data_IF_488711422280
#
_entry.id   IF_488711422280
#
_cell.length_a   1.000
_cell.length_b   1.000
_cell.length_c   1.000
_cell.angle_alpha   90.00
_cell.angle_beta   90.00
_cell.angle_gamma   90.00
#
_symmetry.space_group_name_H-M   'P 1'
#
loop_
_entity.id
_entity.type
_entity.pdbx_description
1 polymer ?
#
# COMPACT_ATOMS: atom_id res chain seq x y z
N UNK A 1 -21.31 51.60 7.08
CA UNK A 1 -20.63 51.01 6.03
C UNK A 1 -19.50 50.16 6.60
N UNK A 2 -19.04 50.28 8.12
CA UNK A 2 -18.07 49.89 8.53
C UNK A 2 -18.91 47.94 9.01
N UNK A 3 -20.46 47.94 9.85
CA UNK A 3 -21.17 46.69 9.77
C UNK A 3 -21.13 45.84 8.11
N UNK A 4 -21.73 46.95 7.35
CA UNK A 4 -21.84 46.14 5.93
C UNK A 4 -20.66 44.85 5.53
N UNK A 5 -18.86 45.64 5.84
CA UNK A 5 -17.75 45.33 5.60
C UNK A 5 -17.71 44.13 6.81
N UNK A 6 -17.77 43.79 7.87
CA UNK A 6 -17.97 42.73 8.51
C UNK A 6 -18.95 41.57 8.04
N UNK A 7 -19.74 41.77 7.93
CA UNK A 7 -21.17 40.78 7.54
C UNK A 7 -20.52 40.30 5.96
N UNK A 8 -20.07 41.23 5.01
CA UNK A 8 -19.68 40.66 3.60
C UNK A 8 -18.29 39.67 4.02
N UNK A 9 -17.27 40.06 5.02
CA UNK A 9 -16.07 39.44 4.90
C UNK A 9 -16.90 37.92 5.90
N UNK A 10 -17.42 37.93 6.77
CA UNK A 10 -18.24 36.67 7.73
C UNK A 10 -18.51 35.62 6.49
N UNK A 11 -19.80 36.31 5.67
CA UNK A 11 -20.01 36.01 4.44
C UNK A 11 -19.05 35.28 3.25
N UNK A 12 -18.17 35.80 3.07
CA UNK A 12 -17.13 35.35 2.21
C UNK A 12 -16.23 34.21 2.99
N UNK A 13 -15.94 34.15 4.23
CA UNK A 13 -15.76 33.02 4.91
C UNK A 13 -16.12 31.79 5.29
N UNK A 14 -17.46 32.50 5.48
CA UNK A 14 -18.79 31.08 5.15
C UNK A 14 -18.85 30.73 4.03
N UNK A 15 -18.66 31.18 2.64
CA UNK A 15 -18.51 30.56 1.49
C UNK A 15 -17.51 29.88 1.00
N UNK A 16 -16.31 30.11 1.74
CA UNK A 16 -14.72 29.85 1.53
C UNK A 16 -14.62 28.31 2.62
N UNK A 17 -15.31 28.19 3.87
CA UNK A 17 -15.11 26.81 4.47
C UNK A 17 -16.10 25.94 4.14
N UNK A 18 -17.34 26.44 3.85
CA UNK A 18 -18.42 25.54 2.85
C UNK A 18 -17.65 24.65 1.51
N UNK A 19 -17.38 25.49 0.88
CA UNK A 19 -15.97 25.01 -0.77
C UNK A 19 -15.35 24.08 0.02
N UNK A 20 -14.27 24.57 0.93
CA UNK A 20 -13.48 23.12 1.08
C UNK A 20 -14.18 22.19 1.61
N UNK A 21 -15.05 22.21 2.76
CA UNK A 21 -15.97 21.01 3.08
C UNK A 21 -17.18 20.23 1.89
N UNK A 22 -17.21 20.89 0.90
CA UNK A 22 -18.05 20.03 -0.17
C UNK A 22 -17.66 19.85 -1.44
N UNK A 23 -16.01 20.62 -1.30
CA UNK A 23 -15.33 19.69 -2.19
C UNK A 23 -14.94 18.24 -2.27
N UNK A 24 -15.48 17.38 -2.88
CA UNK A 24 -15.36 16.01 -2.65
C UNK A 24 -13.45 15.66 -2.40
N UNK A 25 -12.87 15.18 -1.59
CA UNK A 25 -11.94 15.06 -1.34
C UNK A 25 -11.31 14.50 -2.03
N UNK A 26 -10.64 15.31 -3.28
CA UNK A 26 -9.90 14.24 -4.25
C UNK A 26 -9.44 12.95 -4.17
N UNK A 27 -10.06 12.11 -4.32
CA UNK A 27 -10.09 10.79 -4.86
C UNK A 27 -9.12 10.59 -5.78
N UNK A 28 -7.80 10.72 -5.18
CA UNK A 28 -6.38 10.56 -5.99
C UNK A 28 -7.04 9.36 -7.42
N UNK A 29 -7.19 10.21 -8.45
CA UNK A 29 -7.39 9.22 -9.50
C UNK A 29 -6.77 8.03 -9.47
N UNK A 30 -7.56 6.44 -9.98
CA UNK A 30 -7.11 4.84 -9.45
C UNK A 30 -5.55 4.87 -10.07
N UNK A 31 -4.58 4.13 -9.63
CA UNK A 31 -3.25 3.86 -10.18
C UNK A 31 -3.68 2.90 -11.14
N UNK A 32 -2.56 2.87 -12.25
CA UNK A 32 -2.84 1.29 -12.92
C UNK A 32 -2.91 0.35 -11.99
N UNK A 33 -1.96 0.31 -10.77
CA UNK A 33 -1.93 -1.54 -10.64
C UNK A 33 -2.36 -1.45 -9.52
N UNK A 34 -3.69 -0.73 -9.30
CA UNK A 34 -5.01 -0.74 -8.17
C UNK A 34 -4.89 -2.09 -8.40
N UNK A 35 -5.96 -2.21 -8.99
CA UNK A 35 -7.19 -3.57 -9.33
C UNK A 35 -5.82 -4.83 -9.48
N UNK A 36 -4.65 -4.79 -9.98
CA UNK A 36 -3.40 -5.83 -9.66
C UNK A 36 -2.91 -5.78 -8.08
N UNK A 37 -2.78 -5.15 -7.10
CA UNK A 37 -2.46 -4.92 -5.54
C UNK A 37 -3.64 -5.61 -5.18
N UNK A 38 -4.54 -5.30 -5.45
CA UNK A 38 -5.84 -5.43 -4.63
C UNK A 38 -6.30 -7.27 -5.05
N UNK A 39 -6.10 -7.61 -6.18
CA UNK A 39 -5.77 -8.68 -6.47
C UNK A 39 -5.34 -10.10 -5.94
N UNK A 40 -3.83 -9.47 -5.74
CA UNK A 40 -2.69 -9.97 -4.70
C UNK A 40 -2.85 -10.58 -3.48
N UNK A 41 -3.73 -9.48 -3.08
CA UNK A 41 -4.83 -9.41 -1.70
C UNK A 41 -5.84 -10.80 -1.68
N UNK A 42 -6.47 -10.42 -2.50
CA UNK A 42 -7.50 -11.28 -2.66
C UNK A 42 -7.26 -13.08 -2.92
N UNK A 43 -6.11 -13.18 -3.50
CA UNK A 43 -5.47 -14.47 -4.06
C UNK A 43 -4.69 -15.14 -2.76
N UNK A 44 -4.79 -14.17 -1.12
CA UNK A 44 -3.57 -14.45 -0.10
C UNK A 44 -2.52 -14.57 -0.80
N UNK A 45 -1.77 -14.19 -1.60
CA UNK A 45 -0.10 -13.78 -1.33
C UNK A 45 -0.34 -13.18 -0.75
N UNK A 46 0.97 -13.07 0.11
CA UNK A 46 1.68 -12.59 1.08
C UNK A 46 3.26 -11.92 0.89
N UNK A 47 3.70 -10.59 0.99
CA UNK A 47 4.66 -10.49 1.25
C UNK A 47 5.56 -10.02 2.34
N UNK A 48 6.26 -10.35 2.82
CA UNK A 48 6.59 -10.73 4.00
C UNK A 48 8.25 -9.27 3.98
N UNK A 49 8.20 -8.80 4.70
CA UNK A 49 9.85 -7.84 4.63
C UNK A 49 9.89 -6.55 5.70
N UNK A 50 11.11 -6.04 5.69
CA UNK A 50 11.22 -5.01 6.58
C UNK A 50 11.28 -3.96 6.05
N UNK A 51 11.01 -3.00 6.61
CA UNK A 51 10.92 -1.54 5.92
C UNK A 51 12.57 -1.13 5.76
N UNK A 52 13.36 -1.35 6.65
CA UNK A 52 14.63 -1.38 6.33
C UNK A 52 15.44 -1.69 4.72
N UNK A 53 14.74 -2.82 4.77
CA UNK A 53 15.08 -3.65 3.72
C UNK A 53 15.20 -3.12 2.02
N UNK A 54 16.74 -2.64 1.25
CA UNK A 54 16.56 -2.24 0.11
C UNK A 54 15.82 -3.20 -0.92
N UNK A 55 15.96 -4.21 -0.93
CA UNK A 55 15.20 -5.07 -2.01
C UNK A 55 13.57 -4.78 -1.27
N UNK A 56 13.08 -4.88 -0.29
CA UNK A 56 11.89 -4.64 0.12
C UNK A 56 11.10 -3.33 -0.64
N UNK A 57 12.06 -2.15 -0.18
CA UNK A 57 12.02 -1.13 -1.11
C UNK A 57 11.96 -0.81 -2.65
N UNK A 58 12.56 -2.02 -3.02
CA UNK A 58 12.55 -2.10 -4.58
C UNK A 58 11.20 -2.67 -5.07
N UNK A 59 11.21 -3.48 -4.45
CA UNK A 59 9.79 -4.45 -4.56
C UNK A 59 8.50 -3.43 -4.53
N UNK A 60 8.19 -2.33 -3.09
CA UNK A 60 7.20 -1.66 -3.15
C UNK A 60 7.26 -0.72 -4.23
N UNK A 61 8.12 -0.15 -5.10
CA UNK A 61 8.29 0.92 -5.75
C UNK A 61 7.63 0.63 -6.80
N UNK A 62 8.04 -0.81 -7.47
CA UNK A 62 7.08 -1.37 -8.38
C UNK A 62 5.21 -1.03 -8.84
N UNK A 63 4.78 -1.22 -7.21
CA UNK A 63 3.30 -0.64 -7.23
C UNK A 63 3.45 0.60 -7.18
N UNK A 64 4.16 1.72 -7.09
CA UNK A 64 3.93 3.43 -6.96
C UNK A 64 3.34 3.68 -5.73
N UNK A 65 2.10 4.14 -6.07
CA UNK A 65 0.67 4.80 -4.88
C UNK A 65 0.06 3.13 -4.75
N UNK A 66 -0.38 2.31 -5.35
CA UNK A 66 -1.02 1.54 -5.41
C UNK A 66 -0.26 0.21 -4.34
N UNK A 67 1.02 0.46 -3.77
CA UNK A 67 2.00 -0.28 -2.46
C UNK A 67 0.97 -0.36 -1.24
N UNK A 68 -0.45 0.95 -1.20
CA UNK A 68 -1.35 0.39 -0.23
C UNK A 68 -2.37 -0.56 -0.26
N UNK A 69 -2.04 -1.22 -1.31
CA UNK A 69 -3.21 -2.51 -1.24
C UNK A 69 -2.22 -3.58 -1.28
N UNK A 70 -0.98 -3.64 -1.32
CA UNK A 70 -0.08 -4.66 -1.31
C UNK A 70 -0.05 -5.34 -0.33
N UNK A 71 -0.39 -6.23 -0.13
CA UNK A 71 -0.65 -7.72 1.44
C UNK A 71 1.12 -7.69 1.90
N UNK A 72 1.14 -6.70 2.26
CA UNK A 72 2.79 -6.42 3.20
C UNK A 72 2.59 -7.08 4.64
N UNK A 73 3.28 -7.76 5.47
CA UNK A 73 3.40 -7.92 6.45
C UNK A 73 5.03 -7.35 6.63
N UNK A 74 5.08 -6.31 7.94
CA UNK A 74 5.94 -5.92 8.12
C UNK A 74 6.91 -7.08 9.29
N UNK A 75 8.12 -7.52 9.19
CA UNK A 75 9.17 -8.03 10.28
C UNK A 75 10.10 -8.10 10.61
N UNK A 76 10.35 -6.90 10.69
CA UNK A 76 11.27 -6.32 11.77
C UNK A 76 10.98 -5.33 13.11
N UNK A 77 11.14 -5.47 14.05
CA UNK A 77 10.80 -4.64 15.31
C UNK A 77 11.37 -2.84 14.49
N UNK A 78 11.10 -2.02 15.65
CA UNK A 78 11.14 -0.58 15.27
C UNK A 78 12.50 -0.42 15.52
N UNK A 79 13.20 -0.81 16.45
CA UNK A 79 14.96 -0.90 16.34
C UNK A 79 15.71 -1.42 15.26
N UNK A 80 15.11 -2.40 14.27
CA UNK A 80 15.92 -3.12 13.09
C UNK A 80 16.44 -4.80 13.40
N UNK A 81 16.62 -4.83 14.56
CA UNK A 81 17.19 -5.57 15.02
C UNK A 81 16.83 -6.80 15.78
N UNK A 82 15.65 -6.95 15.02
CA UNK A 82 14.55 -8.44 15.70
C UNK A 82 13.68 -8.55 15.00
N UNK A 83 13.46 -9.35 14.46
CA UNK A 83 12.10 -9.87 13.74
C UNK A 83 10.77 -10.24 14.95
N UNK A 84 9.63 -9.89 14.19
CA UNK A 84 8.53 -10.25 14.56
C UNK A 84 7.97 -11.30 14.76
N UNK A 85 6.96 -11.41 15.62
CA UNK A 85 6.94 -12.89 15.91
C UNK A 85 5.49 -13.24 14.87
N UNK A 86 5.09 -13.03 14.50
CA UNK A 86 4.22 -13.36 13.20
C UNK A 86 5.11 -13.65 12.32
N UNK A 87 6.56 -13.20 11.76
CA UNK A 87 7.14 -13.25 10.57
C UNK A 87 8.24 -15.10 11.45
N UNK A 88 8.71 -15.08 12.75
CA UNK A 88 8.93 -15.90 13.13
C UNK A 88 8.00 -17.12 13.17
N UNK A 89 6.85 -17.10 13.48
CA UNK A 89 5.85 -18.21 13.28
C UNK A 89 5.40 -18.55 11.86
N UNK A 90 5.86 -17.64 10.51
CA UNK A 90 5.45 -17.93 9.30
C UNK A 90 6.59 -18.59 8.61
N UNK A 91 8.05 -18.56 9.56
CA UNK A 91 9.21 -19.26 9.17
C UNK A 91 9.68 -18.46 8.42
N UNK A 92 9.69 -17.23 8.23
CA UNK A 92 10.61 -15.86 7.59
C UNK A 92 11.92 -16.31 7.80
N UNK A 93 12.68 -16.47 6.70
CA UNK A 93 14.28 -16.44 7.10
C UNK A 93 15.22 -15.51 6.25
N UNK A 94 14.45 -14.60 4.94
CA UNK A 94 15.03 -13.83 4.72
C UNK A 94 14.28 -12.73 4.01
N UNK A 95 14.05 -11.03 3.29
CA UNK A 95 13.64 -10.28 3.03
C UNK A 95 13.99 -9.97 1.74
N UNK A 96 13.02 -9.42 0.66
CA UNK A 96 11.57 -9.64 1.01
C UNK A 96 11.58 -11.42 0.83
N UNK A 97 10.15 -12.27 1.27
CA UNK A 97 9.44 -13.19 0.87
C UNK A 97 8.43 -12.96 0.24
N UNK A 98 7.95 -13.84 -1.08
CA UNK A 98 6.30 -13.85 -1.26
C UNK A 98 6.24 -15.01 -0.95
N UNK A 99 5.07 -15.48 -0.80
CA UNK A 99 4.30 -16.64 -0.38
C UNK A 99 2.70 -16.27 -0.95
N UNK A 100 2.49 -17.39 -1.79
CA UNK A 100 1.31 -17.80 -2.41
C UNK A 100 0.29 -18.25 -2.12
N UNK A 101 -0.44 -18.25 -1.14
CA UNK A 101 -1.57 -19.01 0.10
C UNK A 101 -0.49 -18.91 1.45
N UNK A 102 -1.24 -18.80 2.37
CA UNK A 102 -1.00 -19.07 3.70
C UNK A 102 -1.05 -20.49 3.97
N UNK A 103 -1.78 -21.24 3.46
CA UNK A 103 -1.76 -22.82 4.11
C UNK A 103 -0.73 -23.48 3.21
N UNK A 104 0.64 -23.03 2.46
CA UNK A 104 1.29 -23.71 0.99
C UNK A 104 2.56 -22.88 1.54
N UNK A 105 3.39 -23.96 1.41
CA UNK A 105 5.27 -23.65 1.60
C UNK A 105 5.57 -22.77 0.44
N UNK A 106 4.37 -22.36 -0.51
CA UNK A 106 5.14 -22.03 -2.22
C UNK A 106 4.91 -20.64 -1.84
N UNK A 107 6.55 -20.31 -2.07
CA UNK A 107 7.06 -19.14 -1.83
C UNK A 107 8.60 -18.53 -2.85
N UNK A 108 8.43 -17.58 -2.78
CA UNK A 108 9.67 -16.74 -3.52
C UNK A 108 10.78 -16.08 -2.83
N UNK A 109 11.79 -16.17 -2.32
CA UNK A 109 12.81 -15.23 -1.84
C UNK A 109 12.86 -14.39 -2.74
N UNK A 110 13.45 -13.39 -2.29
CA UNK A 110 13.99 -12.23 -3.06
C UNK A 110 13.17 -11.16 -3.57
N UNK A 111 13.30 -10.10 -4.92
CA UNK A 111 12.81 -9.63 -5.12
C UNK A 111 11.42 -9.99 -6.39
N UNK A 112 10.46 -9.99 -6.74
CA UNK A 112 9.99 -11.20 -7.33
C UNK A 112 9.63 -9.71 -8.73
N UNK A 113 9.77 -10.46 -9.79
CA UNK A 113 9.06 -9.67 -10.87
C UNK A 113 7.70 -9.78 -10.93
N UNK A 114 6.73 -8.47 -11.59
CA UNK A 114 4.98 -8.33 -11.09
C UNK A 114 4.38 -9.38 -12.37
N UNK A 115 5.40 -9.88 -13.13
CA UNK A 115 4.59 -10.74 -14.21
C UNK A 115 4.91 -12.06 -13.62
N UNK A 116 5.41 -12.43 -12.82
CA UNK A 116 5.97 -13.40 -11.97
C UNK A 116 5.07 -13.46 -10.57
N UNK A 117 4.10 -12.82 -10.23
CA UNK A 117 3.41 -11.91 -9.20
C UNK A 117 2.52 -12.65 -9.98
N UNK A 118 1.91 -11.75 -11.27
CA UNK A 118 0.66 -12.31 -12.24
C UNK A 118 0.10 -13.57 -12.23
N UNK A 119 1.41 -14.73 -12.59
CA UNK A 119 1.57 -16.34 -12.89
C UNK A 119 0.81 -16.51 -12.45
N UNK A 120 1.66 -16.85 -10.80
CA UNK A 120 1.90 -17.07 -9.38
C UNK A 120 0.29 -17.26 -8.57
N UNK A 121 -0.76 -15.76 -9.39
CA UNK A 121 -1.87 -15.36 -8.84
C UNK A 121 -2.90 -15.65 -9.52
N UNK A 122 -2.99 -15.69 -10.59
CA UNK A 122 -3.72 -15.72 -12.00
C UNK A 122 -4.56 -13.96 -11.56
N UNK A 123 -3.50 -13.48 -11.03
CA UNK A 123 -4.08 -11.83 -11.50
C UNK A 123 -3.46 -10.93 -12.79
N UNK A 124 -4.02 -10.27 -13.22
CA UNK A 124 -4.05 -9.34 -14.70
C UNK A 124 -3.45 -8.20 -14.20
N UNK A 125 -1.74 -8.21 -14.85
CA UNK A 125 -1.15 -7.22 -14.76
C UNK A 125 -1.43 -6.12 -15.75
N UNK A 126 -1.69 -4.66 -15.44
CA UNK A 126 -2.15 -3.57 -16.48
C UNK A 126 -0.70 -3.35 -16.98
N UNK A 127 -1.18 -3.19 -18.81
CA UNK A 127 -0.12 -2.90 -19.76
C UNK A 127 0.42 -1.51 -19.60
#
# INVERSE_FOLDING_TARGET
MKKYIYILIGLLFFAGVVWLIMTPGRAGGSNKYDGFAQCLTERGAIFYGAFWCPHCQDQKAEFSRSVKYVPYVECSTPDGKSQLQVCKDAGIVTYPTWQFNASTTDRILGKVEMSTLAEKTGCALPQ
#
